data_IF_370516896381
#
_entry.id   IF_370516896381
#
_cell.length_a   1.000
_cell.length_b   1.000
_cell.length_c   1.000
_cell.angle_alpha   90.00
_cell.angle_beta   90.00
_cell.angle_gamma   90.00
#
_symmetry.space_group_name_H-M   'P 1'
#
loop_
_entity.id
_entity.type
_entity.pdbx_description
1 polymer ?
#
# COMPACT_ATOMS: atom_id res chain seq x y z
N UNK A 1 5.11 -37.19 -24.20
CA UNK A 1 5.20 -38.62 -23.37
C UNK A 1 5.10 -37.76 -21.62
N UNK A 2 3.57 -37.02 -21.39
CA UNK A 2 3.72 -36.65 -20.29
C UNK A 2 2.83 -37.78 -19.14
N UNK A 3 2.54 -38.29 -18.15
CA UNK A 3 2.29 -39.35 -17.41
C UNK A 3 0.68 -38.68 -17.32
N UNK A 4 -0.04 -39.16 -17.79
CA UNK A 4 -1.58 -39.13 -17.06
C UNK A 4 -1.34 -39.97 -15.73
N UNK A 5 -1.39 -39.49 -14.63
CA UNK A 5 -1.97 -39.61 -13.52
C UNK A 5 -2.93 -39.76 -13.72
N UNK A 6 -3.95 -40.44 -14.11
CA UNK A 6 -5.57 -40.74 -14.09
C UNK A 6 -5.70 -41.56 -12.40
N UNK A 7 -5.70 -40.34 -11.43
CA UNK A 7 -6.22 -40.95 -9.91
C UNK A 7 -7.62 -41.09 -9.93
N UNK A 8 -7.68 -41.67 -10.49
CA UNK A 8 -9.73 -41.26 -9.96
C UNK A 8 -9.83 -42.10 -8.49
N UNK A 9 -9.56 -40.40 -7.77
CA UNK A 9 -10.21 -41.03 -6.61
C UNK A 9 -11.90 -41.16 -6.17
N UNK A 10 -12.38 -42.17 -6.41
CA UNK A 10 -14.08 -42.43 -6.04
C UNK A 10 -14.25 -41.65 -5.00
N UNK A 11 -14.93 -40.37 -4.91
CA UNK A 11 -15.12 -39.40 -3.89
C UNK A 11 -16.80 -39.90 -3.81
N UNK A 12 -17.30 -40.59 -2.90
CA UNK A 12 -18.83 -40.46 -2.50
C UNK A 12 -19.25 -38.67 -1.92
N UNK A 13 -19.93 -38.42 -2.54
CA UNK A 13 -20.92 -36.93 -2.36
C UNK A 13 -21.94 -37.16 -1.52
N UNK A 14 -21.99 -36.51 0.23
CA UNK A 14 -23.21 -36.68 0.17
C UNK A 14 -23.81 -35.53 -0.12
N UNK A 15 -25.63 -35.81 0.30
CA UNK A 15 -25.88 -34.46 -0.28
C UNK A 15 -25.86 -33.17 -0.12
N UNK A 16 -25.58 -33.09 1.15
CA UNK A 16 -24.52 -31.67 1.45
C UNK A 16 -23.90 -31.11 0.70
N UNK A 17 -22.49 -31.88 0.50
CA UNK A 17 -21.87 -31.75 -0.82
C UNK A 17 -22.10 -31.63 -1.87
N UNK A 18 -22.93 -32.18 -2.57
CA UNK A 18 -23.84 -31.63 -3.39
C UNK A 18 -24.75 -30.55 -3.76
N UNK A 19 -25.37 -30.26 -2.89
CA UNK A 19 -25.71 -28.43 -2.68
C UNK A 19 -24.70 -27.85 -2.76
N UNK A 20 -23.39 -27.85 -1.72
CA UNK A 20 -22.60 -26.94 -1.59
C UNK A 20 -22.06 -26.88 -3.05
N UNK A 21 -21.66 -27.94 -3.53
CA UNK A 21 -21.00 -27.94 -5.18
C UNK A 21 -21.81 -27.14 -6.41
N UNK A 22 -23.29 -27.93 -6.07
CA UNK A 22 -24.01 -27.09 -7.03
C UNK A 22 -24.07 -25.64 -7.01
N UNK A 23 -24.02 -24.42 -5.54
CA UNK A 23 -23.79 -23.22 -5.17
C UNK A 23 -22.23 -22.63 -5.93
N UNK A 24 -21.15 -23.77 -5.57
CA UNK A 24 -20.11 -23.27 -6.18
C UNK A 24 -20.73 -23.16 -7.73
N UNK A 25 -20.85 -24.35 -8.45
CA UNK A 25 -21.23 -23.76 -9.82
C UNK A 25 -21.60 -22.43 -10.29
N UNK A 26 -22.66 -22.26 -9.44
CA UNK A 26 -23.21 -21.33 -9.81
C UNK A 26 -22.25 -19.85 -10.18
N UNK A 27 -21.52 -19.41 -9.06
CA UNK A 27 -20.23 -19.34 -9.36
C UNK A 27 -19.03 -19.15 -10.33
N UNK A 28 -18.75 -20.51 -10.05
CA UNK A 28 -17.41 -21.00 -11.38
C UNK A 28 -17.59 -21.64 -12.29
N UNK A 29 -19.10 -21.04 -13.23
CA UNK A 29 -19.16 -22.47 -13.82
C UNK A 29 -18.57 -23.44 -14.99
N UNK A 30 -16.87 -22.83 -14.82
CA UNK A 30 -15.97 -23.68 -15.85
C UNK A 30 -14.83 -23.88 -14.48
N UNK A 31 -13.95 -25.08 -15.23
CA UNK A 31 -12.76 -25.47 -14.54
C UNK A 31 -11.93 -24.67 -14.31
N UNK A 32 -12.00 -23.43 -15.63
CA UNK A 32 -10.80 -22.25 -15.50
C UNK A 32 -11.21 -21.48 -14.84
N UNK A 33 -12.57 -20.87 -14.43
CA UNK A 33 -12.81 -20.01 -13.08
C UNK A 33 -12.56 -20.67 -11.62
N UNK A 34 -13.05 -21.95 -11.38
CA UNK A 34 -12.53 -22.59 -10.30
C UNK A 34 -11.29 -22.68 -10.03
N UNK A 35 -10.27 -22.83 -11.07
CA UNK A 35 -9.04 -22.97 -10.69
C UNK A 35 -8.24 -21.62 -10.77
N UNK A 36 -8.52 -20.66 -11.49
CA UNK A 36 -8.10 -18.88 -11.48
C UNK A 36 -8.80 -18.55 -9.84
N UNK A 37 -9.88 -18.73 -9.05
CA UNK A 37 -9.61 -18.24 -7.92
C UNK A 37 -9.02 -19.26 -6.69
N UNK A 38 -9.20 -20.74 -7.11
CA UNK A 38 -7.90 -21.31 -6.21
C UNK A 38 -6.51 -20.51 -5.91
N UNK A 39 -6.58 -20.38 -7.43
CA UNK A 39 -5.21 -19.76 -7.28
C UNK A 39 -4.72 -18.35 -6.94
N UNK A 40 -5.94 -17.74 -6.82
CA UNK A 40 -6.10 -16.12 -6.24
C UNK A 40 -5.75 -16.41 -4.79
N UNK A 41 -6.85 -17.34 -4.07
CA UNK A 41 -7.23 -17.15 -2.92
C UNK A 41 -5.67 -18.01 -2.30
N UNK A 42 -5.08 -19.11 -2.88
CA UNK A 42 -4.03 -19.49 -2.39
C UNK A 42 -2.71 -18.17 -2.20
N UNK A 43 -2.53 -17.41 -3.62
CA UNK A 43 -1.61 -15.95 -3.74
C UNK A 43 -2.27 -15.55 -2.76
N UNK A 44 -3.26 -14.87 -2.14
CA UNK A 44 -3.72 -14.05 -0.93
C UNK A 44 -3.45 -14.78 0.31
N UNK A 45 -3.76 -15.86 0.71
CA UNK A 45 -2.96 -16.46 1.89
C UNK A 45 -1.40 -16.41 2.25
N UNK A 46 -0.67 -16.50 1.21
CA UNK A 46 0.68 -16.51 0.78
C UNK A 46 1.28 -15.12 1.15
N UNK A 47 0.46 -14.15 1.42
CA UNK A 47 1.07 -13.16 1.87
C UNK A 47 1.00 -12.36 3.31
N UNK A 48 2.16 -11.75 3.69
CA UNK A 48 2.39 -11.18 4.78
C UNK A 48 1.17 -10.61 5.30
N UNK A 49 0.83 -11.38 7.04
CA UNK A 49 -0.76 -10.88 7.48
C UNK A 49 -0.84 -9.59 7.76
N UNK A 50 -1.56 -8.69 7.79
CA UNK A 50 -2.00 -7.56 7.64
C UNK A 50 -2.09 -7.05 8.87
N UNK A 51 -1.76 -5.14 9.15
CA UNK A 51 -1.74 -4.79 10.10
C UNK A 51 -3.20 -4.64 10.90
N UNK A 52 -3.56 -5.44 12.21
CA UNK A 52 -4.80 -5.27 12.93
C UNK A 52 -4.43 -4.09 14.07
N UNK A 53 -5.24 -3.15 14.42
CA UNK A 53 -4.88 -2.52 15.07
C UNK A 53 -6.14 -2.20 16.52
N UNK A 54 -5.72 -2.86 17.87
CA UNK A 54 -6.75 -3.20 18.77
C UNK A 54 -6.98 -1.52 19.53
N UNK A 55 -8.02 -1.20 19.81
CA UNK A 55 -7.93 -0.04 21.08
C UNK A 55 -9.43 -0.05 22.15
N UNK A 56 -8.51 -0.20 23.41
CA UNK A 56 -9.63 -0.50 24.07
C UNK A 56 -10.28 0.71 24.73
N UNK A 57 -9.80 2.43 25.02
CA UNK A 57 -10.13 2.84 25.69
C UNK A 57 -10.46 4.35 24.49
N UNK A 58 -11.84 4.45 24.53
CA UNK A 58 -11.94 5.58 23.57
C UNK A 58 -13.01 6.79 24.78
N UNK A 59 -11.88 7.40 25.39
CA UNK A 59 -12.49 8.23 26.65
C UNK A 59 -12.20 9.45 26.03
N UNK A 60 -13.00 10.12 25.21
CA UNK A 60 -13.34 11.90 25.11
C UNK A 60 -12.21 12.42 24.44
N UNK A 61 -10.83 11.42 24.23
CA UNK A 61 -9.78 12.04 23.91
C UNK A 61 -9.47 12.52 21.85
N UNK A 62 -10.18 12.92 21.47
CA UNK A 62 -10.54 12.70 20.54
C UNK A 62 -9.16 13.24 19.35
N UNK A 63 -8.31 14.19 19.69
CA UNK A 63 -6.56 14.46 19.25
C UNK A 63 -6.47 13.09 19.78
N UNK A 64 -5.97 12.60 20.66
CA UNK A 64 -5.00 11.29 21.06
C UNK A 64 -5.72 10.68 19.82
N UNK A 65 -6.96 10.10 19.81
CA UNK A 65 -7.22 9.42 18.92
C UNK A 65 -6.82 9.31 17.42
N UNK A 66 -7.27 10.61 17.32
CA UNK A 66 -6.66 10.73 15.36
C UNK A 66 -5.55 10.60 15.33
N UNK A 67 -4.36 11.40 16.63
CA UNK A 67 -3.11 10.80 16.37
C UNK A 67 -2.23 9.62 16.53
N UNK A 68 -3.35 9.14 17.29
CA UNK A 68 -2.67 7.39 17.50
C UNK A 68 -2.86 6.86 15.32
N UNK A 69 -4.23 6.94 15.07
CA UNK A 69 -4.89 7.00 13.59
C UNK A 69 -3.92 6.82 12.71
N UNK A 70 -3.46 7.83 12.68
CA UNK A 70 -2.63 8.72 11.69
C UNK A 70 -1.28 8.37 11.82
N UNK A 71 -0.36 7.38 13.27
CA UNK A 71 0.42 7.04 13.26
C UNK A 71 0.67 5.56 12.96
N UNK A 72 -0.20 4.68 13.14
CA UNK A 72 -1.17 3.52 12.99
C UNK A 72 -0.48 3.03 14.11
N UNK A 73 -0.40 3.63 15.42
CA UNK A 73 0.19 3.04 16.49
C UNK A 73 2.00 2.49 16.50
N UNK A 74 2.22 3.58 15.54
CA UNK A 74 4.18 3.83 15.44
C UNK A 74 4.55 2.80 14.35
N UNK A 75 3.40 2.49 13.92
CA UNK A 75 3.93 0.86 12.80
C UNK A 75 4.31 2.09 11.28
N UNK A 76 4.03 3.40 11.07
CA UNK A 76 4.64 4.30 9.73
C UNK A 76 6.17 4.21 10.67
N UNK A 77 6.43 5.04 11.46
CA UNK A 77 7.68 4.86 12.36
C UNK A 77 8.65 4.10 12.02
N UNK A 78 7.94 2.34 12.47
CA UNK A 78 8.83 1.60 11.83
C UNK A 78 9.04 1.36 10.43
N UNK A 79 8.51 1.57 10.04
CA UNK A 79 8.32 1.54 8.44
C UNK A 79 9.27 2.40 7.44
N UNK A 80 9.31 3.55 8.37
CA UNK A 80 10.10 4.55 7.70
C UNK A 80 11.86 4.16 8.52
N UNK A 81 12.12 3.92 9.45
CA UNK A 81 13.29 3.15 9.82
C UNK A 81 13.30 2.02 9.22
N UNK A 82 12.70 0.73 8.96
CA UNK A 82 13.32 -0.29 7.95
C UNK A 82 13.68 0.12 6.42
N UNK A 83 13.19 1.19 5.98
CA UNK A 83 13.54 1.75 4.31
C UNK A 83 14.55 2.80 5.08
N UNK A 84 14.57 3.16 5.83
CA UNK A 84 15.78 4.65 5.83
C UNK A 84 16.49 4.54 6.84
N UNK A 85 16.95 3.85 7.80
CA UNK A 85 17.70 3.78 8.59
C UNK A 85 19.60 3.46 8.41
N UNK A 86 19.73 3.63 7.21
CA UNK A 86 21.63 3.87 6.81
C UNK A 86 21.39 4.71 5.23
N UNK A 87 20.42 5.44 5.34
CA UNK A 87 20.51 6.58 3.84
C UNK A 87 19.40 8.11 4.70
N UNK A 88 19.17 8.17 5.48
CA UNK A 88 18.59 9.56 6.36
C UNK A 88 18.99 9.39 8.03
N UNK A 89 19.18 10.46 8.34
CA UNK A 89 19.42 11.06 9.76
C UNK A 89 18.23 10.90 10.62
N UNK A 90 18.04 10.36 12.27
CA UNK A 90 16.78 10.38 12.92
C UNK A 90 15.92 11.82 12.91
N UNK A 91 16.80 12.44 12.52
CA UNK A 91 16.06 13.83 12.52
C UNK A 91 14.89 14.00 10.84
N UNK A 92 15.36 13.53 9.97
CA UNK A 92 15.02 13.23 8.66
C UNK A 92 13.61 12.59 8.90
N UNK A 93 14.22 10.97 8.93
CA UNK A 93 12.89 10.42 9.44
C UNK A 93 11.97 10.90 10.49
N UNK A 94 12.00 11.49 11.25
CA UNK A 94 11.24 11.89 12.45
C UNK A 94 10.44 13.08 11.39
N UNK A 95 11.00 14.02 11.00
CA UNK A 95 10.29 14.99 9.86
C UNK A 95 9.39 14.21 9.11
N UNK A 96 9.73 13.30 8.16
CA UNK A 96 8.82 12.25 7.30
C UNK A 96 8.11 11.82 7.94
N UNK A 97 8.08 11.00 9.08
CA UNK A 97 6.53 10.68 9.67
C UNK A 97 5.95 11.39 9.84
N UNK A 98 6.38 12.81 10.59
CA UNK A 98 5.55 14.18 10.73
C UNK A 98 4.64 14.20 9.70
N UNK A 99 5.33 14.19 8.46
CA UNK A 99 4.61 14.75 6.81
C UNK A 99 4.12 13.79 7.13
N UNK A 100 3.76 12.96 7.36
CA UNK A 100 2.64 11.61 6.82
C UNK A 100 1.59 11.76 7.83
N UNK A 101 2.13 11.93 9.01
CA UNK A 101 0.87 12.16 10.26
C UNK A 101 -0.19 13.20 9.98
N UNK A 102 0.51 14.57 9.47
CA UNK A 102 0.15 15.82 9.40
C UNK A 102 0.59 16.74 7.92
N UNK A 103 -0.01 15.81 6.38
CA UNK A 103 0.77 16.25 5.28
C UNK A 103 0.41 17.94 5.04
N UNK A 104 -0.70 18.43 5.27
CA UNK A 104 -0.96 19.38 5.30
C UNK A 104 -0.69 20.61 5.99
N UNK A 105 -0.48 20.20 7.16
CA UNK A 105 -0.22 21.24 8.39
C UNK A 105 1.40 21.19 8.22
N UNK A 106 2.02 20.32 8.07
CA UNK A 106 3.98 20.23 8.14
C UNK A 106 4.00 20.81 6.56
N UNK A 107 3.37 20.62 5.55
CA UNK A 107 3.62 21.27 4.32
C UNK A 107 3.17 23.12 4.27
N UNK A 108 2.40 23.47 4.67
CA UNK A 108 2.26 24.84 5.42
C UNK A 108 3.84 25.58 5.70
N UNK A 109 3.94 24.92 6.99
CA UNK A 109 5.30 25.04 7.54
C UNK A 109 6.40 25.24 6.95
N UNK A 110 6.64 23.51 5.85
CA UNK A 110 8.15 24.02 4.65
C UNK A 110 7.58 25.05 3.96
N UNK A 111 6.57 25.54 3.28
CA UNK A 111 6.44 26.08 2.42
C UNK A 111 7.18 27.67 3.41
N UNK A 112 7.31 28.11 4.17
CA UNK A 112 7.56 29.20 4.70
C UNK A 112 8.87 29.13 5.38
N UNK A 113 9.34 28.39 5.23
CA UNK A 113 11.11 27.93 5.77
C UNK A 113 12.01 27.37 4.73
N UNK A 114 11.56 26.83 3.71
CA UNK A 114 12.31 26.19 2.60
C UNK A 114 12.14 27.43 1.87
N UNK A 115 13.55 27.04 1.23
CA UNK A 115 14.26 28.19 0.04
C UNK A 115 14.03 27.93 -1.45
N UNK A 116 14.25 26.20 -1.30
CA UNK A 116 13.91 25.32 -2.76
C UNK A 116 13.17 24.27 -2.51
N UNK A 117 11.73 24.98 -2.74
CA UNK A 117 10.68 23.77 -2.81
C UNK A 117 10.34 22.77 -3.93
N UNK A 118 11.21 23.06 -5.00
CA UNK A 118 11.14 22.74 -6.20
C UNK A 118 12.32 21.21 -5.37
N UNK A 119 13.41 21.11 -4.78
CA UNK A 119 14.20 20.71 -4.37
C UNK A 119 13.89 19.87 -3.53
N UNK A 120 13.16 20.14 -2.58
CA UNK A 120 11.90 19.83 -1.38
C UNK A 120 11.22 18.83 -1.75
N UNK A 121 10.60 18.97 -3.19
CA UNK A 121 9.66 18.40 -3.42
C UNK A 121 10.31 17.34 -4.21
N UNK A 122 11.26 17.14 -5.19
CA UNK A 122 11.92 15.72 -5.75
C UNK A 122 12.43 14.85 -4.20
N UNK A 123 12.90 15.31 -3.20
CA UNK A 123 13.60 14.25 -2.10
C UNK A 123 11.98 13.86 -1.25
N UNK A 124 11.20 14.29 -1.07
CA UNK A 124 10.04 14.02 -0.69
C UNK A 124 9.37 13.39 -1.06
N UNK A 125 9.17 13.24 -2.34
CA UNK A 125 8.02 12.41 -3.46
C UNK A 125 8.67 11.47 -3.49
N UNK A 126 9.90 11.07 -3.74
CA UNK A 126 10.57 10.09 -3.70
C UNK A 126 11.01 9.09 -1.88
N UNK A 127 10.86 9.76 -1.19
CA UNK A 127 11.13 9.24 0.46
C UNK A 127 9.37 8.50 0.14
N UNK A 128 8.52 9.37 0.20
CA UNK A 128 7.06 9.00 0.03
C UNK A 128 6.83 7.70 -0.56
N UNK A 129 7.41 7.27 -1.73
CA UNK A 129 6.68 6.46 -3.26
C UNK A 129 7.34 5.06 -2.39
N UNK A 130 9.38 5.36 -1.87
CA UNK A 130 9.29 3.98 -1.23
C UNK A 130 9.10 3.65 0.06
N UNK A 131 8.19 4.76 1.16
CA UNK A 131 7.12 4.04 1.78
C UNK A 131 6.33 3.67 1.47
N UNK A 132 5.63 4.12 0.88
CA UNK A 132 4.31 3.57 0.13
C UNK A 132 4.62 2.15 -0.23
N UNK A 133 5.75 1.79 -1.41
CA UNK A 133 6.21 0.71 -1.63
C UNK A 133 6.21 -0.31 -0.45
N UNK A 134 7.36 0.19 0.33
CA UNK A 134 7.21 -0.38 1.71
C UNK A 134 6.15 -0.83 2.43
N UNK A 135 4.81 -0.44 2.60
CA UNK A 135 3.80 -0.83 3.26
C UNK A 135 2.70 -1.52 2.12
N UNK A 136 3.18 -1.16 1.07
CA UNK A 136 1.78 -2.13 -0.03
C UNK A 136 2.37 -3.52 -0.32
N UNK A 137 3.59 -4.15 0.05
CA UNK A 137 3.86 -5.42 -0.31
C UNK A 137 2.97 -6.51 0.28
N UNK A 138 2.37 -6.34 1.29
CA UNK A 138 1.76 -6.84 1.88
C UNK A 138 0.34 -7.34 1.59
N UNK A 139 -0.16 -6.75 0.66
CA UNK A 139 -1.39 -6.35 -0.30
C UNK A 139 -1.38 -7.18 -1.97
N UNK A 140 -2.43 -7.71 -1.93
CA UNK A 140 -2.27 -7.76 -3.24
C UNK A 140 -2.67 -6.05 -4.25
N UNK A 141 -2.18 -6.54 -5.39
CA UNK A 141 -2.36 -5.48 -6.69
C UNK A 141 -4.05 -4.73 -6.34
N UNK A 142 -4.52 -5.65 -6.46
CA UNK A 142 -6.40 -5.25 -6.74
C UNK A 142 -6.90 -4.61 -5.25
N UNK A 143 -6.03 -4.99 -4.11
CA UNK A 143 -6.33 -4.28 -3.00
C UNK A 143 -5.74 -3.17 -2.55
N UNK A 144 -4.55 -2.95 -2.98
CA UNK A 144 -3.94 -1.46 -3.43
C UNK A 144 -4.50 -0.94 -4.23
N UNK A 145 -5.05 -1.33 -5.41
CA UNK A 145 -5.91 -0.23 -6.43
C UNK A 145 -7.02 0.51 -6.12
N UNK A 146 -7.79 -0.47 -4.90
CA UNK A 146 -9.38 0.30 -4.16
C UNK A 146 -9.05 0.99 -3.39
N UNK A 147 -7.72 1.26 -2.74
CA UNK A 147 -7.17 2.00 -1.97
C UNK A 147 -7.16 3.46 -2.59
N UNK A 148 -6.42 3.68 -3.58
CA UNK A 148 -5.85 4.75 -3.92
C UNK A 148 -6.99 5.77 -4.26
N UNK A 149 -6.88 7.21 -4.45
CA UNK A 149 -7.69 8.01 -4.35
C UNK A 149 -7.60 8.18 -6.41
N UNK A 150 -8.98 8.56 -7.00
CA UNK A 150 -9.02 8.46 -7.91
C UNK A 150 -8.19 9.17 -8.87
N UNK A 151 -8.20 10.48 -8.82
CA UNK A 151 -7.04 11.47 -9.34
C UNK A 151 -5.35 11.35 -9.46
N UNK A 152 -5.52 10.58 -8.63
CA UNK A 152 -3.92 10.04 -8.83
C UNK A 152 -3.20 8.08 -8.79
N UNK A 153 -4.70 7.90 -8.69
CA UNK A 153 -4.58 6.18 -8.59
C UNK A 153 -3.88 5.52 -10.05
N UNK A 154 -3.72 6.12 -10.95
CA UNK A 154 -2.98 5.60 -11.60
C UNK A 154 -1.71 5.88 -12.10
N UNK A 155 -1.15 7.34 -11.61
CA UNK A 155 0.29 7.39 -10.98
C UNK A 155 0.51 6.92 -9.81
N UNK A 156 0.13 6.68 -8.94
CA UNK A 156 0.57 6.01 -7.85
C UNK A 156 0.75 4.16 -8.32
N UNK A 157 -0.09 4.07 -8.71
CA UNK A 157 -0.04 2.29 -9.43
C UNK A 157 1.64 2.26 -10.01
N UNK A 158 1.69 3.39 -10.94
CA UNK A 158 3.02 3.43 -12.01
C UNK A 158 4.40 3.25 -10.68
N UNK A 159 3.92 4.24 -9.96
CA UNK A 159 5.15 4.22 -8.56
C UNK A 159 5.53 3.08 -7.86
N UNK A 160 4.27 2.53 -7.69
CA UNK A 160 4.47 1.28 -6.72
C UNK A 160 5.02 0.22 -7.85
N UNK A 161 4.34 -0.01 -8.66
CA UNK A 161 4.46 -1.53 -10.03
C UNK A 161 5.95 -2.13 -10.17
N UNK A 162 7.31 -1.32 -9.79
CA UNK A 162 8.28 -1.95 -10.25
C UNK A 162 9.68 -1.55 -9.16
N UNK A 163 10.46 -2.33 -8.89
CA UNK A 163 11.29 -2.87 -8.26
C UNK A 163 12.73 -1.96 -8.81
N UNK A 164 13.80 -1.02 -8.25
CA UNK A 164 14.32 -0.30 -8.43
C UNK A 164 15.28 -1.33 -8.74
N UNK A 165 16.25 -1.97 -9.60
CA UNK A 165 17.80 -1.87 -9.70
C UNK A 165 18.06 -0.58 -10.26
N UNK A 166 19.45 -0.36 -9.34
CA UNK A 166 19.88 1.00 -9.56
C UNK A 166 20.43 1.06 -10.59
N UNK A 167 20.26 2.15 -12.27
CA UNK A 167 20.40 2.40 -13.54
C UNK A 167 19.54 1.42 -14.11
N UNK A 168 18.72 1.39 -13.92
CA UNK A 168 17.33 1.03 -15.20
C UNK A 168 17.11 1.74 -16.09
N UNK A 169 16.98 1.61 -17.45
CA UNK A 169 16.48 2.83 -18.41
C UNK A 169 15.06 3.23 -17.61
N UNK A 170 13.98 2.79 -16.38
CA UNK A 170 13.08 3.07 -15.95
C UNK A 170 12.99 4.36 -14.97
N UNK A 171 14.37 4.15 -14.49
CA UNK A 171 14.65 5.43 -13.33
C UNK A 171 14.23 6.54 -13.82
N UNK A 172 14.71 6.65 -15.20
CA UNK A 172 14.47 8.19 -15.43
C UNK A 172 12.67 8.54 -15.94
N UNK A 173 12.14 7.64 -16.13
CA UNK A 173 10.47 7.24 -16.58
C UNK A 173 9.87 8.07 -15.08
N UNK A 174 10.59 7.21 -14.04
CA UNK A 174 9.94 7.69 -12.56
C UNK A 174 10.42 8.77 -12.01
N UNK A 175 11.47 9.23 -12.60
CA UNK A 175 11.95 10.75 -12.01
C UNK A 175 11.21 11.99 -12.95
N UNK A 176 10.66 11.48 -14.30
CA UNK A 176 10.19 11.91 -15.17
C UNK A 176 8.98 12.24 -14.61
N UNK A 177 7.75 11.08 -14.24
CA UNK A 177 6.20 11.07 -13.65
C UNK A 177 7.03 12.34 -12.47
N UNK A 178 7.68 12.17 -11.46
CA UNK A 178 8.27 13.23 -10.02
C UNK A 178 8.16 14.80 -10.44
N UNK A 179 9.04 14.80 -11.45
CA UNK A 179 9.31 16.17 -12.30
C UNK A 179 8.19 17.04 -13.14
N UNK A 180 7.32 15.94 -13.79
CA UNK A 180 5.69 16.11 -14.43
C UNK A 180 4.73 17.02 -13.21
N UNK A 181 4.58 16.67 -12.14
CA UNK A 181 4.18 16.55 -10.84
C UNK A 181 4.21 18.02 -10.50
N UNK A 182 5.46 18.29 -10.01
CA UNK A 182 5.78 19.47 -9.54
C UNK A 182 5.84 20.30 -10.73
N UNK A 183 6.47 20.13 -12.02
CA UNK A 183 6.06 21.10 -13.08
C UNK A 183 4.57 21.81 -13.41
N UNK A 184 3.53 20.82 -13.32
CA UNK A 184 2.29 21.06 -13.41
C UNK A 184 1.54 21.87 -11.65
N UNK A 185 2.66 22.03 -10.87
CA UNK A 185 1.84 22.73 -9.65
C UNK A 185 1.09 22.05 -8.64
N UNK A 186 1.04 20.67 -8.86
CA UNK A 186 0.33 19.51 -8.16
C UNK A 186 1.09 18.18 -6.75
N UNK A 187 2.09 19.30 -6.66
CA UNK A 187 3.00 18.54 -5.34
C UNK A 187 2.31 18.25 -3.86
N UNK A 188 1.52 19.56 -4.05
CA UNK A 188 1.16 19.21 -2.43
C UNK A 188 0.20 18.14 -2.24
N UNK A 189 -0.89 18.56 -3.43
CA UNK A 189 -1.69 17.39 -3.16
C UNK A 189 -1.71 16.12 -3.77
N UNK A 190 -0.44 15.76 -4.02
CA UNK A 190 -0.08 14.16 -4.26
C UNK A 190 0.84 13.95 -2.72
N UNK A 191 1.29 14.96 -2.25
CA UNK A 191 2.07 14.14 -0.87
C UNK A 191 0.71 14.01 -0.04
N UNK A 192 0.15 15.32 0.45
CA UNK A 192 -1.36 14.74 0.96
C UNK A 192 -1.87 13.76 0.21
N UNK A 193 -2.24 13.41 -1.07
CA UNK A 193 -2.66 11.86 -1.32
C UNK A 193 -2.15 10.67 -1.09
N UNK A 194 -0.37 10.53 -1.44
CA UNK A 194 0.70 9.97 -0.85
C UNK A 194 0.71 9.38 0.85
N UNK A 195 0.74 9.96 1.66
CA UNK A 195 0.44 10.33 3.10
C UNK A 195 -0.98 9.47 3.56
N UNK A 196 -1.97 9.87 3.17
CA UNK A 196 -3.29 9.51 3.11
C UNK A 196 -3.39 7.61 2.71
N UNK A 197 -2.83 7.13 1.77
CA UNK A 197 -2.52 6.32 1.02
C UNK A 197 -2.03 5.60 2.01
N UNK A 198 -0.68 6.13 2.43
CA UNK A 198 1.10 5.10 3.49
C UNK A 198 -0.23 5.15 4.77
N UNK A 199 -1.06 5.58 5.32
CA UNK A 199 -1.85 5.64 6.37
C UNK A 199 -3.12 4.63 6.37
N UNK A 200 -3.64 4.50 5.43
CA UNK A 200 -4.93 3.37 4.98
C UNK A 200 -4.12 2.68 5.07
N UNK A 201 -3.17 2.14 4.11
CA UNK A 201 -2.24 0.74 4.16
C UNK A 201 -1.60 0.19 5.45
N UNK A 202 -1.41 1.46 6.18
CA UNK A 202 -0.84 0.60 7.22
C UNK A 202 -1.42 -0.09 8.40
N UNK A 203 -2.87 0.47 8.27
CA UNK A 203 -3.94 -0.27 8.67
C UNK A 203 -4.90 -0.79 8.13
N UNK A 204 -4.73 -2.12 8.47
CA UNK A 204 -5.73 -3.20 7.83
C UNK A 204 -6.98 -3.17 8.31
N UNK A 205 -7.21 -3.28 9.63
CA UNK A 205 -8.64 -3.69 10.21
C UNK A 205 -8.15 -3.06 11.51
N UNK A 206 -9.39 -2.14 12.05
CA UNK A 206 -9.15 -1.34 13.38
C UNK A 206 -10.10 -2.38 13.69
N UNK A 207 -9.91 -2.24 15.50
CA UNK A 207 -11.29 -3.27 16.26
C UNK A 207 -11.20 -2.67 17.38
#
# INVERSE_FOLDING_TARGET
MFIAMSVSVNKTYSAADLKFLNLLSEKFPTIADATTEIINLEAILNLPKGTEHFLTDLHGEYEAFRHVLKNASGVIRQKVHEVFNNTLRESEMTELCTLIYYPAEKLQLIKQKESNLDDWYKVTLNQLTEVCRAVSVKYTRSKVRKMLPPDFSYVIQELLHESDSPGSPKQSYFNGILNSIISIGRADAFIIAMSNVIQCLTIDRLH
#
